data_IF_850279802481
#
_entry.id   IF_850279802481
#
_cell.length_a   1.000
_cell.length_b   1.000
_cell.length_c   1.000
_cell.angle_alpha   90.00
_cell.angle_beta   90.00
_cell.angle_gamma   90.00
#
_symmetry.space_group_name_H-M   'P 1'
#
loop_
_entity.id
_entity.type
_entity.pdbx_description
1 polymer ?
#
# COMPACT_ATOMS: atom_id res chain seq x y z
N UNK A 1 30.64 -11.71 11.29
CA UNK A 1 30.71 -10.53 11.08
C UNK A 1 29.70 -10.20 12.58
N UNK A 2 29.99 -8.63 13.37
CA UNK A 2 29.15 -8.41 14.13
C UNK A 2 27.74 -7.92 13.27
N UNK A 3 26.81 -8.60 14.20
CA UNK A 3 25.30 -7.90 14.45
C UNK A 3 24.76 -7.22 15.20
N UNK A 4 23.29 -6.38 15.33
CA UNK A 4 22.92 -6.04 16.02
C UNK A 4 21.74 -6.82 16.39
N UNK A 5 20.59 -6.64 17.34
CA UNK A 5 19.89 -6.99 17.55
C UNK A 5 18.96 -6.53 17.76
N UNK A 6 17.78 -6.17 17.21
CA UNK A 6 16.34 -5.07 17.36
C UNK A 6 15.21 -6.19 17.54
N UNK A 7 14.69 -5.49 18.27
CA UNK A 7 13.41 -5.99 19.25
C UNK A 7 12.00 -5.96 18.06
N UNK A 8 11.03 -6.89 17.71
CA UNK A 8 10.39 -6.37 17.18
C UNK A 8 8.69 -7.67 17.75
N UNK A 9 7.53 -6.77 17.46
CA UNK A 9 6.85 -7.77 17.89
C UNK A 9 6.18 -9.12 17.29
N UNK A 10 6.32 -8.85 16.10
CA UNK A 10 6.09 -9.78 14.98
C UNK A 10 6.99 -10.68 14.24
N UNK A 11 8.12 -10.70 14.72
CA UNK A 11 9.60 -11.39 14.22
C UNK A 11 10.17 -11.96 15.03
N UNK A 12 10.01 -11.16 16.34
CA UNK A 12 10.64 -11.58 17.65
C UNK A 12 12.44 -10.51 17.60
N UNK A 13 13.01 -11.03 17.27
CA UNK A 13 14.24 -10.32 16.93
C UNK A 13 14.62 -10.53 15.36
N UNK A 14 15.32 -9.17 14.88
CA UNK A 14 15.58 -8.87 13.72
C UNK A 14 16.98 -8.52 13.99
N UNK A 15 17.84 -9.13 13.43
CA UNK A 15 19.55 -8.98 13.40
C UNK A 15 19.80 -8.27 12.14
N UNK A 16 20.57 -7.18 12.58
CA UNK A 16 20.98 -6.25 11.63
C UNK A 16 22.59 -6.15 11.51
N UNK A 17 23.09 -6.12 10.27
CA UNK A 17 24.38 -6.33 10.04
C UNK A 17 24.70 -4.56 10.11
N UNK A 18 26.15 -4.37 10.16
CA UNK A 18 26.84 -3.31 10.16
C UNK A 18 26.47 -2.00 8.85
N UNK A 19 26.33 -2.91 7.63
CA UNK A 19 25.67 -1.64 6.87
C UNK A 19 24.27 -1.01 6.63
N UNK A 20 23.97 -2.11 7.39
CA UNK A 20 22.30 -1.88 7.64
C UNK A 20 21.62 -0.86 8.57
N UNK A 21 22.84 -1.16 9.67
CA UNK A 21 22.24 -0.44 10.87
C UNK A 21 22.78 1.16 10.80
N UNK A 22 24.21 1.43 9.72
CA UNK A 22 24.61 2.84 8.81
C UNK A 22 23.02 3.13 8.22
N UNK A 23 22.67 2.23 7.49
CA UNK A 23 21.34 3.19 6.83
C UNK A 23 20.13 3.38 7.81
N UNK A 24 19.88 2.33 8.61
CA UNK A 24 18.64 2.83 9.76
C UNK A 24 19.02 3.88 10.63
N UNK A 25 20.06 4.48 10.96
CA UNK A 25 20.85 5.45 11.68
C UNK A 25 20.44 6.90 10.71
N UNK A 26 20.26 6.73 9.50
CA UNK A 26 20.05 8.38 8.72
C UNK A 26 18.64 8.62 8.58
N UNK A 27 18.42 9.99 9.04
CA UNK A 27 17.75 10.87 9.04
C UNK A 27 16.63 10.42 8.44
N UNK A 28 16.64 10.07 7.06
CA UNK A 28 15.89 9.71 6.51
C UNK A 28 15.16 8.57 6.10
N UNK A 29 15.75 7.35 7.22
CA UNK A 29 15.19 6.15 7.56
C UNK A 29 14.43 6.92 9.22
N UNK A 30 15.19 7.54 9.79
CA UNK A 30 14.64 7.15 11.27
C UNK A 30 13.10 8.23 10.56
N UNK A 31 13.06 8.81 10.26
CA UNK A 31 11.60 10.15 9.68
C UNK A 31 10.46 8.82 9.78
N UNK A 32 10.77 7.80 9.33
CA UNK A 32 9.58 6.79 9.10
C UNK A 32 9.11 6.60 10.46
N UNK A 33 9.46 7.07 11.26
CA UNK A 33 8.83 6.34 12.97
C UNK A 33 8.17 7.10 13.43
N UNK A 34 8.20 8.26 12.86
CA UNK A 34 7.07 9.38 12.68
C UNK A 34 6.01 8.93 11.72
N UNK A 35 5.69 8.55 10.70
CA UNK A 35 4.58 7.92 9.89
C UNK A 35 4.20 6.79 10.04
N UNK A 36 3.25 6.89 10.30
CA UNK A 36 1.83 5.85 10.51
C UNK A 36 1.90 5.16 9.20
N UNK A 37 2.03 3.72 9.34
CA UNK A 37 2.01 2.91 8.50
C UNK A 37 0.27 2.96 7.71
N UNK A 38 -0.15 3.05 8.52
CA UNK A 38 -2.31 2.85 8.05
C UNK A 38 -2.62 3.84 8.27
N UNK A 39 -1.63 5.16 8.09
CA UNK A 39 -2.63 6.46 8.42
C UNK A 39 -3.70 6.64 9.42
N UNK A 40 -4.84 7.35 8.84
CA UNK A 40 -6.05 7.49 10.30
C UNK A 40 -6.73 6.09 10.40
N UNK A 41 -6.21 4.73 10.44
CA UNK A 41 -6.92 3.39 10.92
C UNK A 41 -6.95 3.64 12.21
N UNK A 42 -5.68 4.10 13.15
CA UNK A 42 -6.18 4.14 14.33
C UNK A 42 -7.22 4.56 15.20
N UNK A 43 -7.87 5.59 14.38
CA UNK A 43 -9.07 6.09 14.89
C UNK A 43 -10.15 4.98 14.89
N UNK A 44 -10.25 3.46 13.98
CA UNK A 44 -11.28 2.99 13.97
C UNK A 44 -10.91 1.72 14.87
N UNK A 45 -9.16 1.37 14.81
CA UNK A 45 -8.53 0.12 15.27
C UNK A 45 -7.48 0.67 16.29
N UNK A 46 -7.64 1.13 17.71
CA UNK A 46 -6.70 2.09 18.94
C UNK A 46 -5.19 1.26 18.37
N UNK A 47 -5.02 0.15 18.30
CA UNK A 47 -3.81 -0.44 17.92
C UNK A 47 -2.81 -0.41 16.51
N UNK A 48 -3.43 0.32 15.79
CA UNK A 48 -3.13 0.15 14.56
C UNK A 48 -2.05 1.49 14.34
N UNK A 49 -1.14 1.71 15.65
CA UNK A 49 -0.44 2.78 15.90
C UNK A 49 1.16 3.05 15.38
N UNK A 50 1.87 1.38 14.67
CA UNK A 50 2.99 0.99 13.83
C UNK A 50 3.13 1.84 13.13
N UNK A 51 4.50 2.45 12.80
CA UNK A 51 4.96 3.33 11.59
C UNK A 51 6.12 2.36 10.85
N UNK A 52 5.64 2.99 9.20
CA UNK A 52 6.91 2.58 8.35
C UNK A 52 8.16 2.12 9.02
N UNK A 53 8.66 2.67 9.59
CA UNK A 53 9.84 2.09 10.42
C UNK A 53 10.52 0.22 10.94
N UNK A 54 8.88 0.08 11.69
CA UNK A 54 8.96 -1.21 11.73
C UNK A 54 8.77 -2.09 10.71
N UNK A 55 7.97 -1.74 9.48
CA UNK A 55 7.91 -2.16 8.34
C UNK A 55 8.41 -2.49 7.57
N UNK A 56 9.39 -1.25 7.53
CA UNK A 56 10.88 -1.68 6.63
C UNK A 56 11.71 -2.65 7.37
N UNK A 57 11.82 -2.98 8.56
CA UNK A 57 12.58 -3.35 9.37
C UNK A 57 12.09 -4.92 9.13
N UNK A 58 10.63 -4.94 9.67
CA UNK A 58 10.52 -6.22 9.28
C UNK A 58 10.22 -6.83 7.44
N UNK A 59 10.32 -5.94 6.68
CA UNK A 59 10.71 -6.53 5.03
C UNK A 59 11.91 -6.88 4.70
N UNK A 60 13.07 -6.04 5.23
CA UNK A 60 14.23 -6.51 5.64
C UNK A 60 14.79 -7.95 6.07
N UNK A 61 13.86 -8.43 7.17
CA UNK A 61 13.91 -9.25 8.07
C UNK A 61 13.38 -10.63 7.01
N UNK A 62 12.54 -10.33 6.30
CA UNK A 62 11.88 -11.55 5.75
C UNK A 62 12.89 -11.55 3.99
N UNK A 63 13.48 -10.67 3.72
CA UNK A 63 14.50 -10.63 2.74
C UNK A 63 15.52 -11.18 3.51
N UNK A 64 16.20 -11.27 4.20
CA UNK A 64 17.49 -12.09 4.76
C UNK A 64 16.88 -13.50 4.72
N UNK A 65 16.02 -13.60 5.00
CA UNK A 65 14.77 -15.41 5.24
C UNK A 65 15.28 -15.89 3.99
N UNK A 66 14.45 -15.11 3.49
CA UNK A 66 14.21 -15.47 1.80
C UNK A 66 15.55 -15.78 1.17
N UNK A 67 16.73 -15.04 1.01
CA UNK A 67 17.75 -14.81 0.12
C UNK A 67 18.53 -15.64 1.05
N UNK A 68 18.70 -16.08 1.90
CA UNK A 68 19.52 -17.71 3.06
C UNK A 68 18.88 -18.82 2.25
N UNK A 69 17.52 -19.05 2.46
CA UNK A 69 16.81 -20.19 1.61
C UNK A 69 17.12 -20.37 0.25
N UNK A 70 17.16 -18.94 -0.12
CA UNK A 70 17.40 -19.24 -1.86
C UNK A 70 18.91 -19.83 -2.12
N UNK A 71 20.14 -19.24 -0.77
CA UNK A 71 21.39 -19.80 -1.66
C UNK A 71 21.76 -21.00 -1.26
N UNK A 72 21.37 -21.68 -0.15
CA UNK A 72 21.24 -22.65 0.21
C UNK A 72 20.51 -23.69 -1.30
N UNK A 73 19.68 -23.13 -2.19
CA UNK A 73 19.49 -23.94 -3.02
C UNK A 73 20.62 -23.94 -4.21
N UNK A 74 21.30 -24.80 -5.09
CA UNK A 74 22.19 -25.06 -5.91
C UNK A 74 21.53 -24.27 -7.10
N UNK A 75 20.42 -23.91 -7.39
CA UNK A 75 20.09 -23.18 -8.52
C UNK A 75 20.30 -22.20 -8.93
N UNK A 76 21.19 -21.45 -8.19
CA UNK A 76 21.98 -20.51 -8.73
C UNK A 76 23.42 -19.68 -7.90
N UNK A 77 24.59 -19.80 -8.13
CA UNK A 77 25.36 -18.60 -7.55
C UNK A 77 24.77 -17.45 -7.53
N UNK A 78 24.19 -17.01 -6.36
CA UNK A 78 23.91 -15.54 -5.61
C UNK A 78 25.14 -14.57 -4.94
N UNK A 79 25.82 -13.78 -5.66
CA UNK A 79 26.84 -12.73 -5.04
C UNK A 79 26.05 -11.99 -4.06
N UNK A 80 27.29 -11.91 -3.02
CA UNK A 80 26.80 -11.00 -1.74
C UNK A 80 26.39 -9.92 -1.85
N UNK A 81 27.08 -9.02 -2.78
CA UNK A 81 26.83 -7.54 -3.02
C UNK A 81 25.25 -7.72 -3.65
N UNK A 82 24.92 -8.61 -4.52
CA UNK A 82 23.70 -8.97 -5.31
C UNK A 82 22.51 -9.21 -3.99
N UNK A 83 22.66 -9.86 -2.90
CA UNK A 83 22.13 -10.29 -1.76
C UNK A 83 21.97 -8.76 -1.08
N UNK A 84 22.98 -8.29 -1.17
CA UNK A 84 23.30 -6.93 0.16
C UNK A 84 22.21 -5.88 -0.75
N UNK A 85 22.15 -5.53 -2.15
CA UNK A 85 21.07 -5.01 -2.61
C UNK A 85 19.73 -4.99 -2.44
N UNK A 86 19.89 -6.35 -2.58
CA UNK A 86 18.28 -6.53 -2.56
C UNK A 86 17.58 -6.54 -0.82
N UNK A 87 18.66 -6.64 -0.30
CA UNK A 87 18.43 -6.58 1.64
C UNK A 87 18.08 -4.90 1.85
N UNK A 88 19.40 -4.06 1.12
CA UNK A 88 18.65 -2.50 1.29
C UNK A 88 17.51 -2.16 0.50
N UNK A 89 17.26 -2.68 -0.38
CA UNK A 89 15.87 -2.13 -1.23
C UNK A 89 14.99 -2.68 -0.48
N UNK A 90 14.84 -3.83 -0.09
CA UNK A 90 13.74 -4.45 1.13
C UNK A 90 14.18 -3.72 2.21
N UNK A 91 15.05 -3.17 2.37
CA UNK A 91 14.87 -1.75 3.66
C UNK A 91 14.50 -0.24 3.46
N UNK A 92 14.71 0.25 2.15
CA UNK A 92 14.72 1.51 1.59
C UNK A 92 13.40 1.53 0.87
N UNK A 93 12.48 0.50 0.66
CA UNK A 93 11.38 0.90 -0.16
C UNK A 93 10.37 1.54 0.04
N UNK A 94 10.18 1.81 1.62
CA UNK A 94 9.18 2.58 1.99
C UNK A 94 9.77 3.85 2.08
N UNK A 95 11.20 4.35 1.91
CA UNK A 95 11.21 6.02 2.63
C UNK A 95 10.64 6.96 1.83
N UNK A 96 10.10 6.64 0.64
CA UNK A 96 9.70 8.15 -0.40
C UNK A 96 7.78 8.03 0.53
N UNK A 97 7.76 7.28 1.60
CA UNK A 97 6.37 7.62 2.27
C UNK A 97 6.60 8.86 2.82
N UNK A 98 5.74 9.64 2.82
CA UNK A 98 5.37 10.87 3.59
C UNK A 98 3.79 11.12 4.03
N UNK A 99 3.62 11.85 4.81
CA UNK A 99 2.35 11.50 5.62
C UNK A 99 1.01 11.47 5.34
N UNK A 100 0.43 10.17 5.08
CA UNK A 100 -1.27 9.67 4.96
C UNK A 100 -0.57 9.54 2.84
N UNK A 101 0.34 9.56 2.67
CA UNK A 101 0.53 9.49 1.38
C UNK A 101 -0.45 8.71 0.42
N UNK A 102 -0.94 7.29 0.44
CA UNK A 102 -1.84 6.55 0.18
C UNK A 102 -3.26 7.42 -0.32
N UNK A 103 -3.16 8.23 0.55
CA UNK A 103 -5.13 9.01 0.88
C UNK A 103 -4.57 10.36 -0.66
N UNK A 104 -3.27 10.73 -0.70
CA UNK A 104 -3.03 11.65 -1.40
C UNK A 104 -2.75 10.88 -2.84
N UNK A 105 -1.97 10.29 -2.94
CA UNK A 105 -1.75 9.25 -4.11
C UNK A 105 -2.91 9.31 -4.59
N UNK A 106 -4.01 8.90 -4.23
CA UNK A 106 -5.56 8.30 -5.04
C UNK A 106 -6.39 9.98 -5.53
N UNK A 107 -5.64 11.14 -4.82
CA UNK A 107 -6.36 11.73 -5.90
C UNK A 107 -5.04 12.55 -6.57
N UNK A 108 -3.95 12.23 -6.81
CA UNK A 108 -2.61 12.29 -7.66
C UNK A 108 -2.15 13.47 -7.88
N UNK A 109 -2.09 13.42 -5.57
CA UNK A 109 -1.30 14.92 -5.84
C UNK A 109 -0.01 14.69 -5.85
N UNK A 110 0.63 13.44 -4.92
CA UNK A 110 2.43 12.90 -5.24
C UNK A 110 2.37 11.77 -4.97
N UNK A 111 3.42 10.93 -6.14
CA UNK A 111 3.88 9.40 -5.82
C UNK A 111 4.98 9.85 -5.16
N UNK A 112 5.17 8.36 -3.61
CA UNK A 112 5.91 8.00 -3.10
C UNK A 112 7.27 7.58 -3.61
N UNK A 113 7.04 7.14 -4.71
CA UNK A 113 8.22 6.34 -5.34
C UNK A 113 9.12 7.20 -6.25
N UNK A 114 8.28 8.62 -6.87
CA UNK A 114 8.88 9.79 -7.40
C UNK A 114 9.88 10.69 -6.03
N UNK A 115 9.17 10.16 -4.40
CA UNK A 115 9.81 11.30 -3.64
C UNK A 115 11.18 10.22 -2.79
N UNK A 116 10.96 8.89 -3.43
CA UNK A 116 11.81 7.80 -2.54
C UNK A 116 13.40 8.33 -3.56
N UNK A 117 12.78 8.74 -4.85
CA UNK A 117 14.20 8.62 -5.91
C UNK A 117 15.66 9.49 -4.86
N UNK A 118 15.08 11.09 -5.19
CA UNK A 118 16.20 11.77 -4.29
C UNK A 118 16.61 11.45 -3.33
N UNK A 119 16.10 10.70 -2.37
CA UNK A 119 16.34 10.27 -0.62
C UNK A 119 17.30 8.82 -0.74
N UNK A 120 17.37 8.17 -2.10
CA UNK A 120 18.39 7.13 -2.05
C UNK A 120 19.25 7.91 -2.83
N UNK A 121 19.50 8.51 -3.87
CA UNK A 121 20.09 8.84 -4.85
C UNK A 121 21.20 10.30 -4.16
N UNK A 122 20.65 10.96 -3.26
CA UNK A 122 21.87 11.77 -3.01
C UNK A 122 21.73 11.95 -1.39
N UNK A 123 22.52 12.99 -0.96
CA UNK A 123 22.59 13.10 0.13
C UNK A 123 23.98 11.78 1.26
N UNK A 124 23.29 11.81 2.41
CA UNK A 124 24.45 10.98 3.33
C UNK A 124 23.85 9.51 3.40
N UNK A 125 22.75 9.23 3.18
CA UNK A 125 22.39 7.90 2.33
C UNK A 125 23.14 7.41 1.45
N UNK A 126 22.91 7.68 0.59
CA UNK A 126 23.51 7.32 -0.92
C UNK A 126 25.19 7.58 -0.86
N UNK A 127 25.66 8.28 -0.31
CA UNK A 127 27.16 8.11 0.26
C UNK A 127 27.62 6.81 0.84
N UNK A 128 26.58 6.22 1.74
CA UNK A 128 26.49 4.84 2.37
C UNK A 128 26.35 3.81 2.17
N UNK A 129 25.68 3.65 0.61
CA UNK A 129 25.28 3.17 0.06
C UNK A 129 26.20 2.64 -1.26
N UNK A 130 27.41 3.66 -1.86
CA UNK A 130 28.18 3.91 -2.21
C UNK A 130 29.57 3.55 -1.97
N UNK A 131 29.63 3.46 -0.48
CA UNK A 131 30.86 3.12 0.32
C UNK A 131 30.69 1.49 0.39
N UNK A 132 29.55 1.34 0.81
CA UNK A 132 29.13 -0.24 1.13
C UNK A 132 28.94 -1.25 0.29
N UNK A 133 28.35 -0.55 -1.23
CA UNK A 133 27.72 -1.89 -1.83
C UNK A 133 28.18 -1.44 -3.44
N UNK A 134 29.07 -0.35 -3.44
CA UNK A 134 29.39 0.09 -5.21
C UNK A 134 28.72 1.79 -5.50
N UNK A 135 29.60 1.94 -6.29
CA UNK A 135 29.17 3.50 -7.16
C UNK A 135 27.67 3.58 -7.17
N UNK A 136 27.06 2.29 -8.04
CA UNK A 136 25.85 2.16 -8.91
C UNK A 136 24.51 1.62 -8.12
N UNK A 137 24.83 1.27 -6.77
CA UNK A 137 24.29 0.57 -5.71
C UNK A 137 22.84 1.52 -5.62
N UNK A 138 23.19 2.70 -5.23
CA UNK A 138 21.69 3.96 -5.50
C UNK A 138 20.84 3.79 -6.55
N UNK A 139 20.91 4.00 -7.64
CA UNK A 139 20.24 3.48 -8.65
C UNK A 139 19.78 2.31 -8.96
N UNK A 140 20.68 1.35 -8.70
CA UNK A 140 19.87 0.38 -8.41
C UNK A 140 19.21 -0.55 -7.36
N UNK A 141 19.34 -0.01 -6.04
CA UNK A 141 18.08 -0.13 -5.47
C UNK A 141 17.14 0.76 -5.60
N UNK A 142 16.94 2.08 -6.62
CA UNK A 142 16.04 2.23 -6.61
C UNK A 142 15.24 1.81 -7.88
N UNK A 143 15.74 1.46 -8.79
CA UNK A 143 15.15 0.78 -9.91
C UNK A 143 14.28 -0.57 -9.62
N UNK A 144 14.77 -1.37 -8.49
CA UNK A 144 14.29 -2.44 -7.90
C UNK A 144 12.77 -1.76 -7.36
N UNK A 145 12.80 -0.62 -6.23
CA UNK A 145 11.62 -0.28 -5.74
C UNK A 145 10.69 -0.24 -6.57
N UNK A 146 11.31 0.82 -7.42
CA UNK A 146 9.98 1.12 -8.52
C UNK A 146 9.91 0.20 -10.20
N UNK A 147 10.14 -1.36 -9.62
CA UNK A 147 9.68 -2.21 -10.26
C UNK A 147 10.41 -2.64 -11.77
N UNK A 148 11.24 -1.75 -12.20
CA UNK A 148 12.57 -1.43 -13.66
C UNK A 148 13.31 -2.01 -13.38
N UNK A 149 13.41 -2.97 -12.56
CA UNK A 149 14.92 -3.60 -12.49
C UNK A 149 14.69 -4.82 -13.28
N UNK A 150 15.74 -4.99 -13.77
CA UNK A 150 15.58 -6.36 -15.08
C UNK A 150 16.39 -7.56 -13.98
N UNK A 151 16.95 -7.29 -12.51
CA UNK A 151 17.49 -8.40 -11.61
C UNK A 151 16.50 -9.39 -11.65
N UNK A 152 16.42 -10.89 -10.97
CA UNK A 152 16.29 -12.05 -11.56
C UNK A 152 15.48 -11.99 -9.51
N UNK A 153 15.68 -11.17 -8.75
CA UNK A 153 14.95 -10.92 -7.79
C UNK A 153 14.16 -10.07 -7.24
N UNK A 154 13.90 -8.84 -8.73
CA UNK A 154 13.13 -8.17 -8.49
C UNK A 154 11.71 -8.57 -8.01
N UNK A 155 11.41 -9.84 -8.16
CA UNK A 155 10.14 -9.92 -7.36
C UNK A 155 10.20 -10.39 -5.98
N UNK A 156 11.00 -10.05 -5.53
CA UNK A 156 10.97 -10.08 -3.66
C UNK A 156 10.70 -8.59 -3.23
N UNK A 157 10.79 -7.41 -4.16
CA UNK A 157 10.68 -5.94 -3.57
C UNK A 157 9.84 -5.30 -3.85
N UNK A 158 9.32 -5.57 -5.25
CA UNK A 158 7.97 -4.87 -6.26
C UNK A 158 7.33 -6.10 -7.00
N UNK A 159 6.50 -6.68 -6.77
CA UNK A 159 6.10 -7.61 -7.35
C UNK A 159 4.69 -8.16 -7.30
N UNK A 160 3.93 -9.58 -7.79
CA UNK A 160 2.67 -9.81 -7.57
C UNK A 160 2.87 -10.78 -6.09
N UNK A 161 4.18 -11.38 -5.69
CA UNK A 161 4.57 -12.34 -4.12
C UNK A 161 5.31 -11.27 -3.68
N UNK A 162 5.79 -10.00 -3.85
CA UNK A 162 6.79 -9.12 -3.01
C UNK A 162 6.35 -9.21 -1.20
N UNK A 163 7.86 -9.32 -0.13
CA UNK A 163 7.87 -9.51 1.06
C UNK A 163 7.36 -8.07 1.81
N UNK A 164 7.36 -6.91 0.79
CA UNK A 164 6.54 -6.27 1.48
C UNK A 164 4.97 -6.80 1.86
N UNK A 165 4.33 -7.14 1.12
CA UNK A 165 3.07 -7.56 0.71
C UNK A 165 2.82 -8.20 2.47
N UNK A 166 3.59 -9.65 2.09
CA UNK A 166 3.78 -10.83 3.49
C UNK A 166 3.89 -9.98 4.81
N UNK A 167 4.97 -8.85 4.76
CA UNK A 167 5.26 -8.02 6.18
C UNK A 167 4.17 -7.24 6.24
N UNK A 168 3.49 -6.58 5.65
CA UNK A 168 2.37 -5.60 5.83
C UNK A 168 1.15 -6.57 6.52
N UNK A 169 0.58 -7.38 5.77
CA UNK A 169 -0.72 -8.19 5.97
C UNK A 169 -0.87 -8.53 7.33
N UNK A 170 0.30 -9.43 7.72
CA UNK A 170 1.12 -9.86 9.19
C UNK A 170 0.83 -8.64 10.08
N UNK A 171 1.80 -7.84 10.29
CA UNK A 171 1.59 -6.77 11.22
C UNK A 171 0.30 -5.75 11.27
N UNK A 172 -0.54 -5.86 10.04
CA UNK A 172 -1.46 -4.96 10.19
C UNK A 172 -2.31 -5.67 10.81
N UNK A 173 -2.45 -6.94 10.68
CA UNK A 173 -3.81 -8.02 11.37
C UNK A 173 -3.14 -7.88 12.85
N UNK A 174 -2.13 -8.13 13.30
CA UNK A 174 -1.31 -7.91 14.38
C UNK A 174 -1.63 -6.90 15.63
N UNK A 175 -1.31 -5.48 14.62
CA UNK A 175 -1.52 -4.25 15.65
C UNK A 175 -2.62 -4.16 15.02
N UNK A 176 -4.13 -3.93 14.35
CA UNK A 176 -5.42 -3.89 14.55
C UNK A 176 -6.08 -4.61 15.26
N UNK A 177 -5.22 -6.17 15.93
CA UNK A 177 -6.18 -6.98 17.03
C UNK A 177 -7.09 -8.02 15.72
N UNK A 178 -6.45 -8.10 14.45
CA UNK A 178 -7.74 -8.74 13.64
C UNK A 178 -7.11 -10.11 13.20
N UNK A 179 -8.11 -11.24 13.07
CA UNK A 179 -7.65 -12.97 12.82
C UNK A 179 -7.33 -12.72 11.49
N UNK A 180 -7.44 -11.74 10.32
CA UNK A 180 -7.68 -12.06 9.11
C UNK A 180 -6.52 -11.79 8.46
N UNK A 181 -5.46 -11.63 8.79
CA UNK A 181 -4.04 -11.49 8.60
C UNK A 181 -3.52 -12.80 8.75
N UNK A 182 -3.76 -13.88 9.14
CA UNK A 182 -3.18 -15.21 9.21
C UNK A 182 -2.86 -16.14 7.93
N UNK A 183 -1.47 -16.18 7.45
CA UNK A 183 -0.50 -16.34 6.35
C UNK A 183 0.17 -17.12 7.21
N UNK A 184 0.44 -18.18 6.51
CA UNK A 184 1.52 -19.52 6.44
C UNK A 184 3.08 -18.77 5.62
N UNK A 185 3.82 -17.87 6.39
CA UNK A 185 4.79 -16.81 5.61
C UNK A 185 6.10 -18.23 5.92
N UNK A 186 6.32 -19.09 6.48
CA UNK A 186 7.28 -20.30 6.54
C UNK A 186 7.34 -20.59 5.45
N UNK A 187 5.43 -21.00 4.80
CA UNK A 187 5.43 -22.00 3.89
C UNK A 187 5.70 -21.56 2.37
N UNK A 188 5.27 -19.70 2.34
CA UNK A 188 5.43 -19.25 1.05
C UNK A 188 7.38 -19.02 1.14
N UNK A 189 7.85 -18.60 1.64
CA UNK A 189 9.20 -18.14 1.77
C UNK A 189 10.12 -19.29 1.79
N UNK A 190 9.63 -21.01 1.82
CA UNK A 190 10.17 -22.42 2.14
C UNK A 190 10.21 -22.07 0.26
N UNK A 191 9.16 -21.87 -0.30
CA UNK A 191 8.66 -22.55 -1.45
C UNK A 191 9.31 -21.32 -2.12
N UNK A 192 9.71 -20.01 -2.56
CA UNK A 192 10.39 -19.34 -3.52
C UNK A 192 11.63 -19.93 -3.57
N UNK A 193 11.80 -20.22 -5.22
CA UNK A 193 12.98 -20.20 -5.99
C UNK A 193 13.08 -19.53 -7.34
N UNK A 194 14.39 -19.56 -7.48
CA UNK A 194 14.80 -18.78 -9.25
C UNK A 194 14.36 -19.89 -10.41
N UNK A 195 13.43 -19.61 -11.35
CA UNK A 195 12.80 -20.07 -12.18
C UNK A 195 12.96 -18.96 -13.91
N UNK A 196 12.75 -20.03 -15.35
CA UNK A 196 12.99 -19.25 -16.14
C UNK A 196 11.40 -18.85 -16.80
N UNK A 197 11.14 -18.34 -16.36
CA UNK A 197 9.91 -17.21 -17.08
C UNK A 197 9.39 -17.82 -18.27
N UNK A 198 8.80 -18.30 -18.83
CA UNK A 198 8.33 -18.95 -19.85
C UNK A 198 7.87 -17.75 -20.70
N UNK A 199 7.21 -16.76 -20.30
CA UNK A 199 6.98 -15.62 -20.47
C UNK A 199 8.11 -14.50 -20.87
N UNK A 200 9.13 -14.51 -20.77
CA UNK A 200 10.07 -13.46 -20.60
C UNK A 200 11.58 -14.31 -20.88
N UNK A 201 11.60 -15.18 -20.98
CA UNK A 201 12.68 -16.42 -20.68
C UNK A 201 13.90 -15.82 -19.99
N UNK A 202 13.33 -15.21 -18.78
CA UNK A 202 14.46 -14.77 -17.87
C UNK A 202 14.30 -15.54 -16.85
N UNK A 203 15.25 -15.49 -15.92
CA UNK A 203 15.15 -15.50 -14.55
C UNK A 203 14.59 -14.61 -13.73
N UNK A 204 13.46 -15.31 -12.94
CA UNK A 204 12.40 -14.67 -11.85
C UNK A 204 12.29 -15.54 -10.93
N UNK A 205 11.84 -14.70 -9.77
CA UNK A 205 11.23 -15.57 -8.80
C UNK A 205 10.08 -16.37 -9.15
N UNK A 206 9.83 -17.50 -9.05
CA UNK A 206 8.77 -18.10 -9.18
C UNK A 206 8.07 -18.88 -7.74
N UNK A 207 7.52 -20.21 -7.28
CA UNK A 207 6.80 -20.66 -6.57
C UNK A 207 6.91 -22.38 -6.76
N UNK A 208 7.18 -22.96 -6.10
CA UNK A 208 6.79 -24.57 -6.20
C UNK A 208 5.16 -24.83 -6.02
N UNK A 209 4.64 -25.56 -7.04
CA UNK A 209 3.64 -26.28 -7.14
C UNK A 209 2.70 -26.18 -5.72
N UNK A 210 3.43 -26.66 -4.42
CA UNK A 210 3.19 -26.82 -3.31
C UNK A 210 2.90 -25.69 -2.35
N UNK A 211 2.87 -24.55 -2.83
CA UNK A 211 2.34 -23.18 -2.81
C UNK A 211 1.53 -23.02 -2.24
N UNK A 212 1.11 -23.50 -3.71
CA UNK A 212 -0.47 -23.16 -4.15
C UNK A 212 -1.51 -22.55 -2.42
N UNK A 213 -1.79 -23.72 -1.82
CA UNK A 213 -2.51 -23.30 -0.66
C UNK A 213 -1.82 -22.27 0.63
N UNK A 214 -0.60 -21.99 0.27
CA UNK A 214 -0.35 -20.92 0.96
C UNK A 214 -0.58 -19.51 0.74
N UNK A 215 -0.92 -19.25 -0.80
CA UNK A 215 -1.16 -18.31 -1.54
C UNK A 215 -2.44 -18.05 -1.45
N UNK A 216 -3.55 -19.31 -1.33
CA UNK A 216 -4.76 -18.83 -1.28
C UNK A 216 -5.10 -18.51 0.15
N UNK A 217 -4.04 -18.82 1.34
CA UNK A 217 -4.39 -18.26 2.48
C UNK A 217 -3.84 -16.95 2.27
N UNK A 218 -2.43 -16.47 1.42
CA UNK A 218 -2.01 -15.39 1.11
C UNK A 218 -3.79 -14.10 0.15
N UNK A 219 -3.91 -14.67 -0.35
CA UNK A 219 -5.16 -14.11 -1.04
C UNK A 219 -6.36 -13.94 -0.24
N UNK A 220 -6.95 -14.72 0.68
CA UNK A 220 -8.03 -15.05 1.62
C UNK A 220 -7.54 -14.00 2.70
N UNK A 221 -6.30 -13.89 3.02
CA UNK A 221 -6.55 -12.76 4.17
C UNK A 221 -6.00 -11.83 3.99
N UNK A 222 -5.41 -10.76 2.65
CA UNK A 222 -5.20 -9.83 1.96
C UNK A 222 -7.08 -9.27 1.46
N UNK A 223 -7.73 -10.43 1.18
CA UNK A 223 -9.23 -10.26 1.05
C UNK A 223 -9.85 -9.44 2.26
N UNK A 224 -9.72 -10.23 3.62
CA UNK A 224 -10.02 -10.18 4.46
C UNK A 224 -9.59 -8.47 4.83
N UNK A 225 -8.04 -8.53 4.86
CA UNK A 225 -7.86 -6.88 5.52
C UNK A 225 -8.28 -5.89 4.93
N UNK A 226 -8.27 -6.01 3.48
CA UNK A 226 -9.08 -4.81 2.47
C UNK A 226 -10.54 -4.47 2.98
N UNK A 227 -11.11 -5.43 2.86
CA UNK A 227 -12.70 -5.76 3.46
C UNK A 227 -13.00 -5.17 4.75
N UNK A 228 -12.21 -5.39 5.48
CA UNK A 228 -12.54 -4.49 7.05
C UNK A 228 -12.04 -3.74 7.60
N UNK A 229 -10.32 -3.66 7.24
CA UNK A 229 -9.81 -3.11 7.67
C UNK A 229 -9.51 -1.63 7.13
N UNK A 230 -8.77 -1.79 5.33
CA UNK A 230 -8.10 -0.64 4.97
C UNK A 230 -9.60 0.13 4.25
N UNK A 231 -10.43 -0.73 3.61
CA UNK A 231 -11.73 -0.43 3.37
C UNK A 231 -13.08 0.30 4.18
N UNK A 232 -13.12 -0.25 5.69
CA UNK A 232 -13.81 -0.14 6.59
C UNK A 232 -14.32 0.85 6.65
N UNK A 233 -15.55 1.67 6.62
CA UNK A 233 -16.24 2.75 6.11
C UNK A 233 -15.79 3.51 7.42
N UNK A 234 -15.79 3.72 8.23
CA UNK A 234 -15.45 5.25 9.38
C UNK A 234 -13.73 4.95 8.90
N UNK A 235 -12.83 4.42 8.32
CA UNK A 235 -11.32 4.72 7.85
C UNK A 235 -11.40 5.30 6.86
N UNK A 236 -12.29 5.30 5.78
CA UNK A 236 -12.70 5.69 4.86
C UNK A 236 -13.40 7.09 4.48
N UNK A 237 -14.14 7.22 6.02
CA UNK A 237 -14.43 8.47 5.94
C UNK A 237 -13.50 9.22 6.68
N UNK A 238 -12.79 9.28 7.44
CA UNK A 238 -11.49 9.78 7.92
C UNK A 238 -10.96 10.10 6.82
N UNK A 239 -10.20 9.49 5.98
CA UNK A 239 -9.55 9.03 4.76
C UNK A 239 -9.85 10.41 3.48
N UNK A 240 -11.12 10.32 3.09
CA UNK A 240 -12.08 11.33 2.71
C UNK A 240 -12.07 13.27 3.19
N UNK A 241 -12.55 12.97 4.34
CA UNK A 241 -12.21 14.06 4.97
C UNK A 241 -10.83 14.77 5.22
N UNK A 242 -9.65 13.64 5.29
CA UNK A 242 -8.37 14.41 5.26
C UNK A 242 -7.84 14.79 3.42
N UNK A 243 -8.61 13.86 2.71
CA UNK A 243 -8.34 14.26 1.38
C UNK A 243 -8.91 15.38 0.93
N UNK A 244 -9.91 16.01 1.31
CA UNK A 244 -10.53 17.38 1.11
C UNK A 244 -9.95 18.48 1.87
N UNK A 245 -9.44 18.19 3.04
CA UNK A 245 -8.27 18.97 4.00
C UNK A 245 -7.65 19.18 3.00
N UNK A 246 -6.51 18.38 3.07
CA UNK A 246 -5.50 18.90 1.83
C UNK A 246 -5.65 19.37 0.79
N UNK A 247 -6.37 18.85 -0.32
CA UNK A 247 -7.12 19.31 -1.29
C UNK A 247 -7.31 20.85 -1.16
N UNK A 248 -8.27 21.17 0.18
CA UNK A 248 -8.33 22.71 -0.10
C UNK A 248 -6.93 23.38 0.33
N UNK A 249 -6.06 23.02 1.34
CA UNK A 249 -4.90 23.70 1.31
C UNK A 249 -4.08 24.18 0.65
N UNK A 250 -3.91 23.03 -0.73
CA UNK A 250 -2.76 23.23 -1.69
C UNK A 250 -4.00 24.54 -2.36
N UNK A 251 -5.06 23.81 -2.49
CA UNK A 251 -6.06 25.07 -3.70
C UNK A 251 -5.67 26.69 -3.07
N UNK A 252 -6.01 26.74 -1.65
CA UNK A 252 -5.54 28.07 -0.77
C UNK A 252 -4.32 28.78 -1.05
N UNK A 253 -3.21 27.58 -1.55
CA UNK A 253 -1.99 28.17 -1.30
C UNK A 253 -1.34 27.98 0.20
N UNK A 254 -1.51 27.51 0.71
CA UNK A 254 -1.33 27.75 2.37
C UNK A 254 -0.43 26.16 2.70
N UNK A 255 -0.79 25.27 1.58
CA UNK A 255 0.42 24.12 1.50
C UNK A 255 1.21 23.87 0.09
N UNK A 256 2.19 23.50 0.05
CA UNK A 256 2.84 23.02 -1.76
C UNK A 256 3.35 21.39 -1.70
N UNK A 257 2.39 21.19 -2.76
CA UNK A 257 2.95 19.69 -2.80
C UNK A 257 3.98 19.27 -3.00
N UNK A 258 4.95 19.87 -3.15
CA UNK A 258 6.60 19.58 -3.08
C UNK A 258 7.03 19.87 -1.58
N UNK A 259 6.38 20.41 -0.44
CA UNK A 259 6.77 20.52 0.52
C UNK A 259 6.09 19.17 1.14
N UNK A 260 5.35 17.98 1.16
CA UNK A 260 4.67 17.52 1.66
C UNK A 260 5.66 16.32 1.87
N UNK A 261 6.68 16.07 1.26
CA UNK A 261 7.45 14.71 1.62
C UNK A 261 8.71 15.47 2.85
N UNK A 262 8.38 16.27 3.15
CA UNK A 262 9.52 17.10 4.42
C UNK A 262 8.93 17.11 5.74
N UNK A 263 7.38 16.25 5.50
CA UNK A 263 6.62 16.70 6.94
C UNK A 263 6.66 14.45 7.45
N UNK A 264 6.52 15.08 9.15
CA UNK A 264 6.00 13.63 9.77
C UNK A 264 4.43 13.80 9.78
N UNK A 265 3.64 12.18 9.85
CA UNK A 265 2.32 12.91 10.35
C UNK A 265 1.89 14.05 11.21
N UNK A 266 2.17 14.30 12.59
CA UNK A 266 2.30 15.14 13.29
C UNK A 266 2.54 16.66 12.64
N UNK A 267 3.53 16.53 12.38
CA UNK A 267 4.09 17.85 11.99
C UNK A 267 3.16 18.61 10.59
N UNK A 268 2.69 17.76 9.27
CA UNK A 268 1.67 18.04 8.65
C UNK A 268 0.43 18.84 9.22
N UNK A 269 0.39 17.89 10.42
CA UNK A 269 -1.26 18.08 10.96
C UNK A 269 -0.92 19.61 11.65
N UNK A 270 0.21 19.89 12.16
CA UNK A 270 0.23 21.18 12.75
C UNK A 270 0.49 22.61 12.21
N UNK A 271 0.80 22.41 10.55
CA UNK A 271 1.60 23.21 9.62
C UNK A 271 0.24 23.00 8.68
N UNK A 272 -1.12 22.09 9.03
CA UNK A 272 -2.38 22.64 8.84
C UNK A 272 -3.25 23.44 9.39
N UNK A 273 -2.84 23.13 11.12
CA UNK A 273 -3.38 23.99 12.02
C UNK A 273 -3.08 25.52 12.40
N UNK A 274 -2.07 25.57 11.62
CA UNK A 274 -1.18 26.91 11.55
C UNK A 274 -1.56 28.02 10.48
N UNK A 275 -1.98 27.17 9.91
CA UNK A 275 -2.91 27.95 8.25
C UNK A 275 -4.29 28.57 8.43
N UNK A 276 -4.99 28.19 10.02
CA UNK A 276 -6.13 28.73 11.27
C UNK A 276 -7.07 27.51 11.10
N UNK A 277 -8.41 28.46 11.70
CA UNK A 277 -9.37 27.32 12.25
C UNK A 277 -10.09 26.43 10.92
N UNK A 278 -9.92 25.03 10.98
CA UNK A 278 -10.95 24.18 9.85
C UNK A 278 -11.33 23.20 10.50
N UNK A 279 -12.48 22.96 10.19
CA UNK A 279 -13.49 22.13 11.02
C UNK A 279 -13.11 20.46 10.66
N UNK A 280 -12.76 20.71 9.49
CA UNK A 280 -12.37 18.29 9.14
C UNK A 280 -11.01 18.46 10.12
N UNK A 281 -10.38 19.28 9.79
CA UNK A 281 -9.02 18.82 10.80
C UNK A 281 -9.71 18.76 12.44
N UNK A 282 -10.40 20.25 13.24
CA UNK A 282 -10.82 19.61 14.44
C UNK A 282 -11.56 18.47 14.61
N UNK A 283 -12.44 18.35 13.91
CA UNK A 283 -13.06 17.14 13.44
C UNK A 283 -12.56 15.61 13.41
N UNK A 284 -11.41 15.36 12.48
CA UNK A 284 -10.57 14.48 12.37
C UNK A 284 -9.80 14.27 13.88
N UNK A 285 -9.21 15.14 14.47
CA UNK A 285 -8.64 15.33 15.64
C UNK A 285 -9.24 14.77 17.00
N UNK A 286 -10.44 15.41 16.82
CA UNK A 286 -11.82 14.73 18.10
C UNK A 286 -12.33 13.61 17.66
N UNK A 287 -12.13 12.72 16.26
CA UNK A 287 -12.65 11.59 16.23
C UNK A 287 -14.16 11.85 15.62
N UNK A 288 -14.70 13.38 15.13
CA UNK A 288 -15.95 13.44 15.10
C UNK A 288 -15.93 12.97 13.04
N UNK A 289 -15.88 11.85 13.02
CA UNK A 289 -16.40 11.35 11.56
C UNK A 289 -17.26 11.94 11.25
N UNK A 290 -17.37 12.40 10.11
CA UNK A 290 -18.56 11.90 8.93
C UNK A 290 -19.52 10.54 8.91
N UNK A 291 -20.75 10.51 8.80
CA UNK A 291 -21.38 9.48 8.82
C UNK A 291 -22.06 8.91 7.50
N UNK A 292 -21.97 7.50 7.18
CA UNK A 292 -22.34 7.30 5.87
C UNK A 292 -24.02 7.52 6.14
N UNK A 293 -24.27 8.71 4.56
CA UNK A 293 -25.83 8.53 4.17
C UNK A 293 -25.92 7.66 2.77
N UNK A 294 -25.40 7.13 2.46
CA UNK A 294 -25.25 5.75 1.71
C UNK A 294 -24.35 5.13 1.08
N UNK A 295 -24.73 3.89 0.52
CA UNK A 295 -23.64 2.55 0.00
C UNK A 295 -23.80 1.93 -0.91
N UNK A 296 -23.48 1.75 -1.79
CA UNK A 296 -23.66 0.92 -2.85
C UNK A 296 -21.81 -0.03 -3.37
N UNK A 297 -22.38 -1.18 -3.48
CA UNK A 297 -21.33 -2.29 -3.56
C UNK A 297 -21.13 -2.12 -5.42
N UNK A 298 -19.45 -1.65 -5.45
CA UNK A 298 -19.40 -1.50 -7.13
C UNK A 298 -19.93 -2.20 -7.86
N UNK A 299 -20.69 -4.18 -7.79
CA UNK A 299 -21.08 -4.51 -8.89
C UNK A 299 -22.21 -3.91 -9.07
N UNK A 300 -23.07 -3.12 -8.19
CA UNK A 300 -24.39 -2.21 -8.54
C UNK A 300 -23.89 -0.81 -8.92
N UNK A 301 -22.81 -0.25 -9.28
CA UNK A 301 -22.78 1.15 -9.90
C UNK A 301 -22.59 0.78 -11.10
N UNK A 302 -22.87 1.88 -11.95
CA UNK A 302 -23.12 1.73 -13.32
C UNK A 302 -21.53 2.20 -13.77
N UNK A 303 -20.68 1.35 -14.23
CA UNK A 303 -19.14 1.72 -14.46
C UNK A 303 -19.07 3.14 -15.44
N UNK A 304 -19.73 3.33 -16.47
CA UNK A 304 -19.92 4.91 -17.02
C UNK A 304 -19.74 5.94 -16.15
N UNK A 305 -20.82 5.70 -14.42
CA UNK A 305 -20.69 6.74 -13.57
C UNK A 305 -19.50 6.38 -13.01
N UNK A 306 -19.19 5.44 -12.56
CA UNK A 306 -18.11 5.16 -11.37
C UNK A 306 -17.05 5.98 -12.10
N UNK A 307 -16.30 5.94 -13.16
CA UNK A 307 -15.21 6.41 -14.42
C UNK A 307 -15.83 7.60 -14.42
N UNK A 308 -16.69 8.61 -14.48
CA UNK A 308 -16.93 9.65 -14.60
C UNK A 308 -16.33 10.53 -13.38
N UNK A 309 -17.18 9.84 -12.20
CA UNK A 309 -16.85 10.43 -10.98
C UNK A 309 -15.45 10.56 -10.43
N UNK A 310 -14.92 9.40 -10.63
CA UNK A 310 -13.22 9.07 -10.39
C UNK A 310 -11.87 9.85 -11.67
N UNK A 311 -12.85 10.17 -12.63
CA UNK A 311 -12.10 10.84 -13.46
C UNK A 311 -11.45 11.73 -13.07
N UNK A 312 -11.83 12.84 -12.75
CA UNK A 312 -11.37 14.29 -12.17
C UNK A 312 -12.13 15.34 -10.38
N UNK A 313 -11.05 15.71 -10.47
CA UNK A 313 -11.50 16.21 -8.92
C UNK A 313 -12.36 17.07 -8.67
N UNK A 314 -12.76 17.80 -9.90
CA UNK A 314 -13.53 18.85 -10.61
C UNK A 314 -15.20 17.76 -10.24
N UNK A 315 -15.49 16.54 -11.36
CA UNK A 315 -16.19 15.76 -10.74
C UNK A 315 -16.89 15.46 -9.22
N UNK A 316 -15.62 15.24 -8.83
CA UNK A 316 -15.89 14.78 -7.08
C UNK A 316 -16.88 15.84 -6.34
N UNK A 317 -15.94 17.10 -6.93
CA UNK A 317 -16.90 18.05 -6.47
C UNK A 317 -17.94 18.64 -6.30
N UNK A 318 -18.31 18.34 -8.13
CA UNK A 318 -19.56 18.99 -8.42
C UNK A 318 -20.76 17.81 -7.97
N UNK A 319 -20.19 16.63 -8.02
CA UNK A 319 -21.11 15.40 -7.47
C UNK A 319 -21.40 15.61 -5.77
N UNK A 320 -20.42 15.92 -4.93
CA UNK A 320 -20.70 16.28 -3.67
C UNK A 320 -21.61 17.44 -3.28
N UNK A 321 -21.34 18.91 -3.83
CA UNK A 321 -21.63 19.54 -3.84
C UNK A 321 -23.40 19.20 -4.07
N UNK A 322 -23.82 18.34 -5.77
CA UNK A 322 -24.99 17.84 -5.92
C UNK A 322 -25.95 17.04 -4.97
N UNK A 323 -25.05 16.43 -4.07
CA UNK A 323 -25.36 15.35 -3.03
C UNK A 323 -25.79 16.20 -1.84
N UNK A 324 -25.22 17.18 -1.44
CA UNK A 324 -25.57 17.97 -0.40
C UNK A 324 -26.46 19.12 -0.46
N UNK A 325 -27.16 19.09 -1.85
CA UNK A 325 -28.03 19.81 -1.64
C UNK A 325 -29.83 18.87 -2.10
N UNK A 326 -29.24 17.76 -2.13
CA UNK A 326 -30.30 16.72 -2.42
C UNK A 326 -30.36 16.50 -0.84
N UNK A 327 -29.65 15.82 0.06
CA UNK A 327 -30.14 15.83 1.39
C UNK A 327 -30.14 17.41 2.46
N UNK A 328 -30.24 18.55 1.45
CA UNK A 328 -30.51 19.75 2.22
C UNK A 328 -29.45 20.09 3.33
N UNK A 329 -28.25 19.94 2.91
CA UNK A 329 -27.02 20.00 3.60
C UNK A 329 -26.22 21.27 3.45
N UNK A 330 -25.57 21.87 3.83
CA UNK A 330 -24.47 23.11 3.37
C UNK A 330 -23.43 22.45 2.35
N UNK A 331 -22.58 22.85 1.39
CA UNK A 331 -21.67 22.85 0.50
C UNK A 331 -20.75 22.35 1.50
N UNK A 332 -19.80 21.55 0.94
CA UNK A 332 -18.70 20.75 1.66
C UNK A 332 -18.88 19.99 2.91
N UNK A 333 -20.43 19.79 3.05
CA UNK A 333 -20.76 18.96 4.35
C UNK A 333 -20.64 17.47 3.74
N UNK A 334 -20.68 17.33 2.27
CA UNK A 334 -20.65 15.61 2.38
C UNK A 334 -19.81 15.21 1.06
N UNK A 335 -19.51 14.48 1.13
CA UNK A 335 -18.16 13.68 0.72
C UNK A 335 -18.29 12.32 0.62
N UNK A 336 -17.73 12.19 -0.80
CA UNK A 336 -17.61 10.96 -1.57
C UNK A 336 -16.33 9.75 -1.80
N UNK A 337 -16.65 8.91 -1.10
CA UNK A 337 -15.35 7.86 -1.43
C UNK A 337 -15.35 6.65 -2.06
N UNK A 338 -14.88 6.72 -2.85
CA UNK A 338 -14.96 5.03 -4.07
C UNK A 338 -13.43 4.74 -3.98
N UNK A 339 -12.73 3.30 -3.31
CA UNK A 339 -11.07 3.35 -2.88
C UNK A 339 -11.30 2.84 -4.24
N UNK A 340 -10.38 2.98 -4.92
CA UNK A 340 -9.47 2.33 -6.17
C UNK A 340 -8.26 2.02 -5.93
N UNK A 341 -7.69 0.78 -6.34
CA UNK A 341 -6.32 0.31 -6.42
C UNK A 341 -6.24 -0.52 -7.50
N UNK A 342 -5.29 -0.81 -8.53
CA UNK A 342 -5.19 -1.04 -9.47
C UNK A 342 -5.01 -2.73 -9.54
N UNK A 343 -4.82 -3.66 -8.20
CA UNK A 343 -4.89 -5.06 -8.29
C UNK A 343 -5.04 -5.37 -6.64
N UNK A 344 -5.80 -5.95 -5.99
CA UNK A 344 -5.39 -6.54 -5.05
C UNK A 344 -4.69 -7.16 -4.83
N UNK A 345 -4.84 -8.62 -5.41
CA UNK A 345 -3.36 -9.39 -5.49
C UNK A 345 -2.80 -9.63 -6.78
N UNK A 346 -2.26 -9.53 -7.84
CA UNK A 346 -1.62 -10.07 -8.78
C UNK A 346 -1.12 -11.31 -8.58
N UNK A 347 -1.75 -12.34 -9.45
CA UNK A 347 -1.24 -13.50 -8.57
C UNK A 347 -0.74 -14.35 -10.19
N UNK A 348 -0.38 -13.58 -10.94
CA UNK A 348 0.63 -14.21 -12.33
C UNK A 348 2.06 -13.89 -12.12
N UNK A 349 2.43 -15.41 -11.47
CA UNK A 349 3.52 -15.38 -10.80
C UNK A 349 3.86 -17.11 -11.63
N UNK A 350 5.36 -17.04 -11.75
CA UNK A 350 6.11 -18.31 -12.45
C UNK A 350 5.36 -19.55 -11.36
N UNK A 351 5.36 -20.53 -11.64
CA UNK A 351 5.11 -22.12 -10.88
C UNK A 351 5.75 -23.34 -11.13
N UNK A 352 6.94 -23.68 -10.72
CA UNK A 352 7.14 -24.94 -10.86
C UNK A 352 6.81 -26.12 -10.22
N UNK A 353 6.03 -27.02 -11.19
CA UNK A 353 5.37 -28.09 -10.97
C UNK A 353 5.99 -29.16 -10.37
N UNK A 354 5.41 -30.32 -10.10
CA UNK A 354 5.98 -31.54 -10.21
C UNK A 354 7.19 -32.29 -10.53
N UNK A 355 6.96 -31.72 -11.79
CA UNK A 355 7.44 -32.44 -12.93
C UNK A 355 8.66 -31.53 -13.56
N UNK A 356 8.99 -30.51 -13.17
CA UNK A 356 10.14 -29.56 -13.35
C UNK A 356 10.12 -28.57 -14.72
N UNK A 357 8.19 -28.50 -14.91
CA UNK A 357 7.72 -27.64 -16.29
C UNK A 357 7.69 -26.22 -15.10
N UNK A 358 7.70 -25.67 -15.68
CA UNK A 358 7.63 -24.38 -15.33
C UNK A 358 5.94 -23.38 -15.96
N UNK A 359 5.30 -23.17 -15.23
CA UNK A 359 4.12 -22.22 -15.74
C UNK A 359 3.53 -21.25 -15.29
N UNK A 360 2.84 -20.54 -15.86
CA UNK A 360 2.42 -19.29 -14.96
C UNK A 360 1.02 -19.56 -14.47
N UNK A 361 0.81 -18.71 -13.14
CA UNK A 361 -0.71 -18.54 -12.95
C UNK A 361 -1.69 -17.56 -13.24
N UNK A 362 -2.18 -17.82 -14.31
CA UNK A 362 -3.10 -16.95 -15.08
C UNK A 362 -4.45 -17.02 -15.06
N UNK A 363 -5.07 -16.25 -15.55
CA UNK A 363 -6.49 -16.37 -15.34
C UNK A 363 -7.21 -17.45 -16.31
N UNK A 364 -6.44 -18.55 -16.88
CA UNK A 364 -6.56 -19.52 -17.73
C UNK A 364 -7.12 -20.32 -16.75
N UNK A 365 -6.68 -20.50 -15.30
CA UNK A 365 -6.82 -21.28 -14.63
C UNK A 365 -5.81 -22.96 -14.58
N UNK A 366 -5.65 -23.89 -13.79
CA UNK A 366 -5.18 -24.85 -14.03
C UNK A 366 -6.49 -26.38 -13.76
N UNK A 367 -6.71 -27.03 -14.59
CA UNK A 367 -7.66 -28.21 -14.44
C UNK A 367 -7.09 -28.68 -12.88
N UNK A 368 -8.55 -28.62 -11.98
CA UNK A 368 -8.56 -29.40 -10.66
C UNK A 368 -8.07 -28.38 -9.86
N UNK A 369 -7.77 -27.65 -9.64
CA UNK A 369 -7.11 -26.29 -9.06
C UNK A 369 -8.05 -24.97 -8.70
N UNK A 370 -8.16 -24.39 -7.78
CA UNK A 370 -8.85 -23.08 -7.78
C UNK A 370 -7.97 -21.92 -8.50
N UNK A 371 -8.42 -21.22 -9.30
CA UNK A 371 -8.32 -20.23 -10.32
C UNK A 371 -8.11 -18.93 -9.39
N UNK A 372 -7.04 -18.81 -8.92
CA UNK A 372 -6.25 -17.88 -8.13
C UNK A 372 -6.85 -16.40 -8.61
N UNK A 373 -6.19 -16.08 -9.58
CA UNK A 373 -6.31 -15.16 -10.46
C UNK A 373 -7.83 -14.23 -10.34
N UNK A 374 -8.52 -15.28 -11.65
CA UNK A 374 -10.39 -14.96 -11.33
C UNK A 374 -10.64 -14.94 -10.10
N UNK A 375 -10.69 -15.35 -8.65
CA UNK A 375 -10.51 -15.45 -7.22
C UNK A 375 -10.33 -14.10 -6.70
N UNK A 376 -9.30 -13.49 -7.43
CA UNK A 376 -8.62 -12.67 -6.60
C UNK A 376 -9.46 -11.39 -7.39
N UNK A 377 -9.82 -10.97 -8.94
CA UNK A 377 -10.80 -10.09 -9.43
C UNK A 377 -12.29 -10.58 -8.58
N UNK A 378 -12.89 -11.18 -8.46
CA UNK A 378 -14.15 -11.65 -7.69
C UNK A 378 -14.24 -11.04 -6.47
N UNK A 379 -13.16 -11.31 -5.38
CA UNK A 379 -12.83 -10.62 -4.39
C UNK A 379 -12.49 -9.22 -3.63
N UNK A 380 -11.75 -8.91 -5.55
CA UNK A 380 -11.75 -7.18 -5.48
C UNK A 380 -12.74 -6.92 -5.70
N UNK A 381 -13.68 -7.12 -6.64
CA UNK A 381 -14.90 -6.20 -7.03
C UNK A 381 -15.84 -6.36 -5.87
N UNK A 382 -15.89 -7.53 -5.03
CA UNK A 382 -16.70 -7.63 -3.82
C UNK A 382 -16.37 -6.80 -2.64
N UNK A 383 -15.42 -6.57 -2.90
CA UNK A 383 -14.99 -5.71 -1.29
C UNK A 383 -14.81 -3.92 -1.56
N UNK A 384 -14.99 -3.51 -2.94
CA UNK A 384 -15.54 -1.97 -3.30
C UNK A 384 -16.36 -1.43 -3.47
N UNK A 385 -16.94 -0.53 -2.22
CA UNK A 385 -18.11 0.05 -2.29
C UNK A 385 -17.76 1.44 -2.37
N UNK A 386 -18.90 2.38 -3.34
CA UNK A 386 -19.17 3.26 -3.23
C UNK A 386 -19.78 4.32 -1.73
N UNK A 387 -19.52 4.87 -1.37
CA UNK A 387 -19.83 5.80 -0.03
C UNK A 387 -19.98 7.39 -0.23
N UNK A 388 -20.94 7.74 0.32
CA UNK A 388 -21.53 9.04 0.67
C UNK A 388 -21.69 9.42 2.21
N UNK A 389 -20.44 9.69 2.54
CA UNK A 389 -20.34 10.57 4.12
C UNK A 389 -20.89 11.59 3.69
N UNK A 390 -21.68 12.29 4.99
CA UNK A 390 -22.17 13.88 5.24
C UNK A 390 -21.78 13.45 6.89
N UNK A 391 -21.39 15.01 7.43
CA UNK A 391 -20.87 15.85 8.63
C UNK A 391 -22.20 15.72 9.56
N UNK A 392 -23.42 15.83 9.43
CA UNK A 392 -24.42 15.38 10.01
C UNK A 392 -25.01 13.99 9.14
N UNK A 393 -25.90 13.48 10.84
CA UNK A 393 -26.81 12.32 10.21
C UNK A 393 -27.88 12.47 9.26
N UNK A 394 -27.68 12.16 7.96
CA UNK A 394 -28.59 11.59 7.10
C UNK A 394 -28.62 10.19 6.36
N UNK A 395 -29.58 9.99 5.16
CA UNK A 395 -30.23 8.92 5.09
C UNK A 395 -30.24 9.23 3.73
N UNK A 396 -29.82 8.58 2.66
CA UNK A 396 -30.14 8.70 1.05
C UNK A 396 -30.39 7.31 0.60
N UNK A 397 -31.97 7.34 0.17
CA UNK A 397 -32.04 5.90 -0.52
C UNK A 397 -31.00 5.45 -1.81
N UNK A 398 -30.20 4.23 -1.81
CA UNK A 398 -29.67 3.88 -2.89
C UNK A 398 -30.02 4.48 -4.53
N UNK A 399 -31.35 4.24 -4.86
CA UNK A 399 -31.85 4.75 -6.21
C UNK A 399 -31.95 6.29 -6.22
N UNK A 400 -32.00 7.07 -5.18
CA UNK A 400 -31.76 8.16 -5.10
C UNK A 400 -30.50 8.89 -5.29
N UNK A 401 -29.32 8.27 -4.58
CA UNK A 401 -28.00 8.79 -5.08
C UNK A 401 -27.61 8.23 -6.31
N UNK A 402 -27.80 7.11 -7.10
CA UNK A 402 -27.79 6.66 -8.30
C UNK A 402 -28.17 7.90 -9.26
N UNK A 403 -29.54 8.69 -9.20
CA UNK A 403 -30.29 9.39 -9.87
C UNK A 403 -29.40 11.04 -9.49
N UNK A 404 -28.70 11.18 -8.56
CA UNK A 404 -28.03 12.19 -8.40
C UNK A 404 -26.84 12.02 -9.34
N UNK A 405 -25.83 10.92 -8.81
CA UNK A 405 -24.77 10.95 -9.71
C UNK A 405 -24.82 10.82 -11.29
N UNK A 406 -25.88 10.29 -11.62
CA UNK A 406 -26.57 10.40 -12.80
C UNK A 406 -26.64 11.63 -13.85
N UNK A 407 -27.28 12.26 -12.71
CA UNK A 407 -27.56 13.83 -13.30
C UNK A 407 -26.23 14.95 -13.22
N UNK A 408 -25.19 14.35 -12.80
CA UNK A 408 -24.30 15.44 -12.09
C UNK A 408 -23.38 15.09 -13.80
N UNK A 409 -23.00 13.93 -13.96
CA UNK A 409 -22.80 13.40 -14.85
C UNK A 409 -23.15 14.41 -16.03
N UNK A 410 -24.97 14.13 -16.41
CA UNK A 410 -25.13 14.86 -17.62
C UNK A 410 -25.23 16.46 -17.60
N UNK A 411 -24.96 16.91 -16.33
CA UNK A 411 -24.68 18.45 -16.24
C UNK A 411 -23.60 18.92 -16.70
N UNK A 412 -22.67 17.78 -16.79
CA UNK A 412 -20.77 18.59 -17.06
C UNK A 412 -20.98 17.80 -18.71
N UNK A 413 -21.15 17.14 -18.82
CA UNK A 413 -21.36 16.71 -20.67
C UNK A 413 -22.37 17.88 -21.43
#
# INVERSE_FOLDING_TARGET
MRFEILRDPLWNNIRVDETTLQLVDTDVFQRLRYIRQLGWTYLVYPGATHSRFEHALGTYHLARRTLSMLRERDDAPLDERELSIIRAAALLHDVGHYPFSHALEEIGILDHEQVAKPLITAGGLAAILRSCLGQDAPEEIYSLITGTSTDSLQGLISGSLDLDKIEYLKRDALMCGVPYGEIDVDRLINSMLLVTDPATGRRAIGVQEKALPALESLLFAKYQMYRNVYWHHAVRSATAMYKRLVEDALLAGTLESSSLAAYTDEGLLNKLEDAGPNALLTALKSRRLFKRAAELPATALDPEIADWVCASRANVRATEEALAHELKLPVGSVLIDFPEKTQMLGLDIPVCRRGGKVERLTGTGWTGSINLPTLSEELYNSARWFRIFSAERATLANERAVKVLRSAMKRAA
#
